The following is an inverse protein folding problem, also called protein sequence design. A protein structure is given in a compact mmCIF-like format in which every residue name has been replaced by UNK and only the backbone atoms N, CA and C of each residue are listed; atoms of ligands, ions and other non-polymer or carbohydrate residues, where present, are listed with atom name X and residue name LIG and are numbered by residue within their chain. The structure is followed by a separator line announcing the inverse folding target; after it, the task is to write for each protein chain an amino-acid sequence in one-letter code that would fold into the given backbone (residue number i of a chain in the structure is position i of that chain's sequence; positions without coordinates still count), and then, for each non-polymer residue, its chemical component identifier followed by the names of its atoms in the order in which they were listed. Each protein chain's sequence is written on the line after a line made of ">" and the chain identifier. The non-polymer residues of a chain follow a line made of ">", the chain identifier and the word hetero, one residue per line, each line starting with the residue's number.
data_IF_269037871191
#
_entry.id   IF_269037871191
#
_cell.length_a   1.000
_cell.length_b   1.000
_cell.length_c   1.000
_cell.angle_alpha   90.00
_cell.angle_beta   90.00
_cell.angle_gamma   90.00
#
_symmetry.space_group_name_H-M   'P 1'
#
loop_
_entity.id
_entity.type
_entity.pdbx_description
1 polymer ?
#
# COMPACT_ATOMS: atom_id res chain seq x y z
N UNK A 1 -7.36 10.42 48.14
CA UNK A 1 -6.43 9.71 46.84
C UNK A 1 -7.05 8.94 46.69
N UNK A 2 -8.33 9.02 45.48
CA UNK A 2 -8.79 7.74 44.91
C UNK A 2 -9.79 8.46 43.56
N UNK A 3 -8.95 8.80 42.73
CA UNK A 3 -9.42 9.22 41.46
C UNK A 3 -8.33 9.24 39.93
N UNK A 4 -8.32 8.07 39.86
CA UNK A 4 -7.02 8.36 38.74
C UNK A 4 -6.97 6.81 37.55
N UNK A 5 -7.85 6.28 37.03
CA UNK A 5 -8.14 4.80 36.65
C UNK A 5 -8.87 4.64 35.74
N UNK A 6 -9.79 5.46 35.68
CA UNK A 6 -11.14 5.51 34.23
C UNK A 6 -10.86 5.64 33.42
N UNK A 7 -10.10 6.40 32.73
CA UNK A 7 -10.25 7.57 30.92
C UNK A 7 -9.08 6.07 30.21
N UNK A 8 -8.29 5.33 30.76
CA UNK A 8 -7.73 4.08 29.95
C UNK A 8 -8.06 3.20 28.80
N UNK A 9 -9.72 2.96 29.54
CA UNK A 9 -10.50 1.76 29.21
C UNK A 9 -11.22 2.30 27.93
N UNK A 10 -11.28 3.06 27.62
CA UNK A 10 -12.32 3.64 26.43
C UNK A 10 -11.54 3.52 25.28
N UNK A 11 -10.54 4.12 25.41
CA UNK A 11 -9.57 3.91 23.74
C UNK A 11 -9.47 2.75 23.24
N UNK A 12 -9.49 1.26 24.35
CA UNK A 12 -8.97 0.18 23.90
C UNK A 12 -10.01 -0.47 23.18
N UNK A 13 -11.39 -0.08 23.72
CA UNK A 13 -12.45 -0.97 22.92
C UNK A 13 -13.04 -0.59 21.43
N UNK A 14 -12.67 0.82 21.57
CA UNK A 14 -13.05 1.03 20.38
C UNK A 14 -12.02 0.75 18.85
N UNK A 15 -11.16 0.18 18.91
CA UNK A 15 -9.95 -0.12 18.03
C UNK A 15 -10.59 -1.48 17.52
N UNK A 16 -10.84 -2.36 19.22
CA UNK A 16 -11.49 -3.81 18.83
C UNK A 16 -12.42 -3.76 17.97
N UNK A 17 -13.74 -3.13 17.90
CA UNK A 17 -14.82 -3.17 16.98
C UNK A 17 -14.49 -2.79 15.91
N UNK A 18 -13.29 -1.68 15.04
CA UNK A 18 -13.21 -1.48 14.00
C UNK A 18 -12.47 -2.71 13.02
N UNK A 19 -11.86 -3.29 13.87
CA UNK A 19 -10.66 -4.31 12.97
C UNK A 19 -12.31 -5.70 12.75
N UNK A 20 -12.89 -5.85 13.55
CA UNK A 20 -13.96 -6.74 13.36
C UNK A 20 -14.74 -6.46 12.36
N UNK A 21 -15.11 -5.06 11.87
CA UNK A 21 -16.12 -4.90 11.33
C UNK A 21 -16.40 -5.39 9.84
N UNK A 22 -17.14 -6.07 9.05
CA UNK A 22 -16.50 -6.41 7.61
C UNK A 22 -16.98 -5.04 6.91
N UNK A 23 -16.16 -5.72 5.84
CA UNK A 23 -16.34 -4.55 4.47
C UNK A 23 -15.49 -5.17 3.10
N UNK A 24 -16.28 -4.83 2.23
CA UNK A 24 -15.57 -5.15 0.59
C UNK A 24 -15.59 -4.22 -0.43
N UNK A 25 -14.76 -4.77 -1.10
CA UNK A 25 -14.47 -3.88 -2.74
C UNK A 25 -15.93 -3.66 -3.86
N UNK A 26 -16.57 -4.79 -3.15
CA UNK A 26 -17.75 -5.02 -4.14
C UNK A 26 -19.05 -4.23 -4.01
N UNK A 27 -19.40 -5.13 -3.18
CA UNK A 27 -20.91 -4.96 -2.50
C UNK A 27 -21.71 -3.58 -1.95
N UNK A 28 -22.83 -3.17 -2.58
CA UNK A 28 -23.61 -2.02 -2.71
C UNK A 28 -23.89 -2.12 -1.15
N UNK A 29 -23.72 -2.96 -0.02
CA UNK A 29 -23.77 -2.95 1.13
C UNK A 29 -22.50 -2.31 2.11
N UNK A 30 -21.41 -3.14 2.37
CA UNK A 30 -20.26 -3.49 2.54
C UNK A 30 -18.99 -2.59 1.67
N UNK A 31 -19.32 -2.58 0.66
CA UNK A 31 -18.44 -1.66 -0.48
C UNK A 31 -18.12 -0.01 -0.23
N UNK A 32 -17.18 0.28 -1.12
CA UNK A 32 -16.57 1.65 -0.56
C UNK A 32 -17.54 3.07 -0.68
N UNK A 33 -18.94 3.09 -1.20
CA UNK A 33 -19.31 3.95 -1.15
C UNK A 33 -19.93 3.92 0.54
N UNK A 34 -19.79 2.64 0.95
CA UNK A 34 -20.52 2.99 1.86
C UNK A 34 -19.80 2.21 3.43
N UNK A 35 -18.53 2.74 2.87
CA UNK A 35 -17.58 2.06 4.14
C UNK A 35 -17.65 3.30 5.11
N UNK A 36 -18.04 4.53 5.24
CA UNK A 36 -17.71 5.31 6.14
C UNK A 36 -19.47 5.40 7.41
N UNK A 37 -20.33 4.54 6.47
CA UNK A 37 -21.65 3.86 7.33
C UNK A 37 -21.41 2.66 8.07
N UNK A 38 -19.83 1.94 8.04
CA UNK A 38 -19.77 0.24 8.25
C UNK A 38 -19.68 0.54 10.08
N UNK A 39 -18.87 1.75 10.65
CA UNK A 39 -17.70 1.91 11.68
C UNK A 39 -17.96 3.33 11.87
N UNK A 40 -17.75 3.97 12.85
CA UNK A 40 -17.56 5.39 13.30
C UNK A 40 -16.01 6.23 13.14
N UNK A 41 -15.44 5.03 13.40
CA UNK A 41 -13.85 5.45 12.72
C UNK A 41 -13.31 4.96 11.43
N UNK A 42 -14.64 4.96 10.39
CA UNK A 42 -14.63 4.91 8.66
C UNK A 42 -15.20 6.06 8.35
N UNK A 43 -15.58 7.04 9.13
CA UNK A 43 -16.15 8.00 8.90
C UNK A 43 -15.18 8.76 7.88
N UNK A 44 -14.35 8.73 8.00
CA UNK A 44 -12.86 9.60 7.52
C UNK A 44 -13.11 9.11 6.05
N UNK A 45 -13.69 7.57 5.31
CA UNK A 45 -13.33 7.27 4.10
C UNK A 45 -14.01 8.14 3.44
N UNK A 46 -15.17 9.25 3.91
CA UNK A 46 -15.93 9.79 2.73
C UNK A 46 -15.67 11.36 3.09
N UNK A 47 -15.39 11.56 4.88
CA UNK A 47 -15.62 13.36 5.31
C UNK A 47 -13.69 13.82 4.51
N UNK A 48 -13.11 13.06 4.78
CA UNK A 48 -11.74 13.21 4.77
C UNK A 48 -11.49 13.59 3.07
N UNK A 49 -10.34 14.71 3.47
CA UNK A 49 -9.83 15.80 2.44
C UNK A 49 -8.73 15.44 1.68
N UNK A 50 -7.60 14.70 2.23
CA UNK A 50 -6.55 14.06 1.63
C UNK A 50 -6.78 12.35 1.63
N UNK A 51 -7.94 12.09 0.62
CA UNK A 51 -8.12 10.49 0.60
C UNK A 51 -7.40 9.79 -1.19
N UNK A 52 -7.33 8.57 -0.77
CA UNK A 52 -6.77 7.90 -1.58
C UNK A 52 -6.91 6.83 -2.33
N UNK A 53 -7.04 5.87 -3.22
CA UNK A 53 -6.10 6.77 -4.68
C UNK A 53 -6.69 7.59 -5.31
N UNK A 54 -5.90 8.73 -6.19
CA UNK A 54 -5.65 9.50 -6.37
C UNK A 54 -5.80 9.38 -8.42
N UNK A 55 -6.46 10.27 -8.91
CA UNK A 55 -5.99 10.37 -10.25
C UNK A 55 -4.57 11.17 -10.31
N UNK A 56 -3.57 10.99 -10.91
CA UNK A 56 -2.33 12.06 -11.24
C UNK A 56 -2.11 12.46 -11.89
N UNK A 57 -2.97 13.60 -12.77
CA UNK A 57 -2.66 14.44 -13.77
C UNK A 57 -2.34 15.85 -13.82
N UNK A 58 -1.87 16.36 -12.24
CA UNK A 58 -1.18 17.77 -12.48
C UNK A 58 -0.49 17.49 -11.29
N UNK A 59 1.07 18.20 -11.54
CA UNK A 59 1.82 17.90 -11.27
C UNK A 59 3.04 18.90 -11.07
N UNK A 60 3.74 19.24 -10.12
CA UNK A 60 5.32 20.26 -9.76
C UNK A 60 6.28 19.56 -10.35
N UNK A 61 7.02 19.47 -11.05
CA UNK A 61 8.18 18.95 -11.21
C UNK A 61 9.54 19.55 -10.50
N UNK A 62 10.22 18.72 -9.79
CA UNK A 62 11.27 19.47 -8.90
C UNK A 62 12.56 18.37 -9.57
N UNK A 63 13.82 19.28 -9.38
CA UNK A 63 15.13 18.62 -9.67
C UNK A 63 15.69 18.57 -8.46
N UNK A 64 15.21 19.04 -7.35
CA UNK A 64 15.89 18.66 -6.10
C UNK A 64 15.53 16.50 -5.62
N UNK A 65 16.64 16.34 -5.62
CA UNK A 65 16.46 14.74 -5.19
C UNK A 65 15.61 14.86 -4.16
N UNK A 66 14.71 14.37 -4.35
CA UNK A 66 14.01 13.93 -2.91
C UNK A 66 15.57 13.60 -1.40
N UNK A 67 15.18 13.69 -0.40
CA UNK A 67 15.70 13.13 0.79
C UNK A 67 14.96 11.70 0.62
N UNK A 68 15.31 10.42 0.00
CA UNK A 68 15.01 9.37 -0.29
C UNK A 68 15.88 8.17 -0.33
N UNK A 69 16.34 7.44 0.74
CA UNK A 69 17.07 6.60 1.00
C UNK A 69 16.33 5.16 1.24
N UNK A 70 16.67 4.43 0.11
CA UNK A 70 16.57 2.93 0.11
C UNK A 70 17.75 2.14 0.80
N UNK A 71 17.07 1.46 1.65
CA UNK A 71 18.05 0.20 2.50
C UNK A 71 17.62 -0.78 2.40
N UNK A 72 16.96 -1.81 0.90
CA UNK A 72 16.73 -3.04 1.03
C UNK A 72 17.73 -3.67 0.63
N UNK A 73 17.20 -4.87 0.80
CA UNK A 73 18.00 -6.37 0.66
C UNK A 73 17.06 -7.30 0.70
N UNK A 74 17.53 -8.61 0.10
CA UNK A 74 16.69 -10.04 0.54
C UNK A 74 16.61 -10.46 1.30
N UNK A 75 15.29 -10.66 1.74
CA UNK A 75 14.21 -11.13 3.21
C UNK A 75 13.47 -12.19 2.90
N UNK A 76 13.47 -12.72 4.03
CA UNK A 76 12.51 -13.84 4.35
C UNK A 76 11.25 -13.31 4.97
N UNK A 77 9.67 -13.14 4.16
CA UNK A 77 8.10 -13.29 4.40
C UNK A 77 8.64 -13.79 6.07
N UNK A 78 7.98 -12.69 6.96
CA UNK A 78 7.24 -14.06 8.14
C UNK A 78 5.96 -14.46 8.35
N UNK A 79 5.17 -14.18 7.29
CA UNK A 79 4.27 -14.53 6.67
C UNK A 79 3.96 -14.22 5.15
N UNK A 80 3.13 -15.28 4.36
CA UNK A 80 2.26 -14.72 3.40
C UNK A 80 1.29 -15.81 3.21
N UNK A 81 0.03 -14.62 3.55
CA UNK A 81 -1.15 -14.97 3.08
C UNK A 81 -2.64 -13.96 2.45
N UNK A 82 -3.39 -14.93 1.77
CA UNK A 82 -4.57 -14.26 1.50
C UNK A 82 -5.28 -13.85 2.21
N UNK A 83 -5.70 -12.32 3.24
CA UNK A 83 -6.75 -11.81 3.62
C UNK A 83 -7.70 -11.99 2.60
N UNK A 84 -8.84 -11.03 3.37
CA UNK A 84 -10.38 -11.36 2.31
C UNK A 84 -10.25 -10.23 1.07
N UNK A 85 -8.99 -9.46 1.01
CA UNK A 85 -9.02 -8.69 0.23
C UNK A 85 -8.13 -8.58 -0.65
N UNK A 86 -6.80 -8.93 0.35
CA UNK A 86 -5.36 -9.06 -0.81
C UNK A 86 -4.49 -9.80 -0.36
N UNK A 87 -3.58 -10.47 -1.64
CA UNK A 87 -2.45 -11.23 -1.10
C UNK A 87 -1.62 -10.52 -0.33
N UNK A 88 -0.96 -10.98 0.73
CA UNK A 88 -0.53 -9.96 1.53
C UNK A 88 1.42 -11.20 2.10
N UNK A 89 2.62 -10.56 2.15
CA UNK A 89 3.59 -10.54 2.81
C UNK A 89 3.97 -9.86 3.79
N UNK A 90 4.42 -9.86 4.81
CA UNK A 90 4.65 -9.63 6.05
C UNK A 90 6.14 -9.63 6.47
N UNK A 91 6.94 -8.96 6.90
CA UNK A 91 8.18 -8.53 7.03
C UNK A 91 8.73 -8.70 8.16
N UNK A 92 10.02 -8.92 9.17
CA UNK A 92 10.68 -8.28 9.90
C UNK A 92 10.92 -6.61 9.63
N UNK A 93 11.44 -5.76 10.69
CA UNK A 93 11.28 -4.30 10.14
C UNK A 93 13.14 -4.00 9.79
N UNK A 94 13.65 -5.53 8.83
CA UNK A 94 15.24 -4.56 8.39
C UNK A 94 15.30 -4.29 7.03
N UNK A 95 14.37 -3.85 6.46
CA UNK A 95 13.98 -3.50 4.97
C UNK A 95 13.40 -1.67 5.49
N UNK A 96 14.23 -1.13 4.92
CA UNK A 96 13.54 0.46 5.56
C UNK A 96 13.74 1.62 4.53
N UNK A 97 12.63 2.54 4.20
CA UNK A 97 13.09 4.16 3.29
C UNK A 97 13.43 5.19 4.80
N UNK A 98 14.54 5.79 4.34
CA UNK A 98 15.24 6.78 5.11
C UNK A 98 13.73 7.94 4.15
N UNK A 99 13.33 8.82 5.03
CA UNK A 99 12.42 9.87 4.21
C UNK A 99 13.04 11.30 5.36
N UNK A 100 13.51 12.08 4.53
CA UNK A 100 13.82 13.48 5.73
C UNK A 100 14.16 12.91 6.62
N UNK A 101 15.07 12.35 6.58
CA UNK A 101 15.68 12.14 8.03
C UNK A 101 15.18 11.25 9.29
N UNK A 102 13.98 10.64 8.42
CA UNK A 102 13.01 9.72 9.22
C UNK A 102 13.31 8.09 8.72
N UNK A 103 13.43 7.64 9.63
CA UNK A 103 13.47 5.99 9.37
C UNK A 103 11.84 5.04 8.75
N UNK A 104 11.61 4.63 8.15
CA UNK A 104 10.48 4.19 7.75
C UNK A 104 10.46 2.15 7.65
N UNK A 105 10.13 1.38 8.32
CA UNK A 105 10.56 0.09 8.12
C UNK A 105 9.63 -0.78 7.48
N UNK A 106 10.02 -1.48 6.73
CA UNK A 106 8.67 -2.18 5.86
C UNK A 106 8.26 -3.22 6.77
N UNK A 107 6.49 -3.17 6.72
CA UNK A 107 6.29 -3.90 7.52
C UNK A 107 5.34 -4.87 6.69
N UNK A 108 4.66 -4.71 5.45
CA UNK A 108 3.99 -5.59 4.18
C UNK A 108 4.37 -5.61 3.22
N UNK A 109 4.23 -5.97 2.35
CA UNK A 109 3.72 -6.01 0.56
C UNK A 109 2.28 -6.60 0.84
N UNK A 110 1.75 -5.73 -0.47
CA UNK A 110 0.32 -6.35 -0.72
C UNK A 110 0.02 -5.87 -2.24
N UNK A 111 -1.05 -6.68 -2.84
CA UNK A 111 -1.30 -6.45 -4.43
C UNK A 111 -2.75 -6.03 -4.05
N UNK A 112 -2.68 -5.09 -5.76
CA UNK A 112 -4.10 -4.77 -6.15
C UNK A 112 -4.34 -4.61 -7.36
N UNK A 113 -5.39 -5.23 -7.94
CA UNK A 113 -5.29 -6.00 -9.53
C UNK A 113 -7.12 -5.56 -9.67
N UNK A 114 -7.36 -4.52 -10.27
CA UNK A 114 -6.01 -3.58 -11.21
C UNK A 114 -5.34 -3.07 -10.28
N UNK A 115 -4.30 -1.66 -10.65
CA UNK A 115 -3.59 -0.88 -9.51
C UNK A 115 -4.79 0.36 -9.64
N UNK A 116 -4.58 0.88 -8.14
CA UNK A 116 -5.46 1.57 -7.59
C UNK A 116 -5.59 3.27 -8.25
N UNK A 117 -4.20 3.78 -8.47
CA UNK A 117 -3.81 4.90 -8.66
C UNK A 117 -4.28 4.92 -10.20
N UNK A 118 -4.48 6.08 -10.69
CA UNK A 118 -4.40 6.29 -12.24
C UNK A 118 -3.17 7.71 -12.20
N UNK A 119 -2.52 7.64 -13.82
CA UNK A 119 -1.40 8.34 -14.06
C UNK A 119 -1.86 8.51 -15.45
N UNK A 120 -2.42 9.78 -15.76
CA UNK A 120 -2.87 10.34 -16.45
C UNK A 120 -4.14 9.63 -17.10
N UNK A 121 -5.38 9.39 -16.19
CA UNK A 121 -6.50 8.35 -16.71
C UNK A 121 -6.00 7.01 -16.83
N UNK A 122 -4.85 6.57 -16.51
CA UNK A 122 -4.72 4.91 -17.01
C UNK A 122 -4.42 4.68 -15.43
N UNK A 123 -4.95 3.23 -15.67
CA UNK A 123 -4.65 2.22 -14.69
C UNK A 123 -3.32 0.59 -15.74
N UNK A 124 -3.32 0.13 -14.55
CA UNK A 124 -2.66 -0.80 -14.62
C UNK A 124 -2.57 -2.32 -14.45
N UNK A 125 -2.91 -3.42 -14.65
CA UNK A 125 -3.51 -4.73 -14.70
C UNK A 125 -3.52 -5.09 -13.19
N UNK A 126 -2.04 -4.60 -12.67
CA UNK A 126 -1.50 -5.17 -10.87
C UNK A 126 -0.52 -3.80 -10.37
N UNK A 127 -0.62 -3.60 -9.04
CA UNK A 127 0.16 -3.06 -8.48
C UNK A 127 0.74 -3.66 -7.18
N UNK A 128 1.41 -3.38 -6.80
CA UNK A 128 2.57 -3.75 -5.19
C UNK A 128 2.41 -2.54 -4.78
N UNK A 129 1.78 -2.63 -3.06
CA UNK A 129 1.97 -1.67 -1.71
C UNK A 129 3.38 -1.91 -1.14
N UNK A 130 4.10 -1.61 -1.25
CA UNK A 130 5.42 -1.63 -0.26
C UNK A 130 4.60 -0.93 1.28
N UNK A 131 4.26 -1.19 2.59
CA UNK A 131 3.74 -0.30 3.30
C UNK A 131 5.16 -0.35 4.00
N UNK A 132 5.34 1.09 5.02
CA UNK A 132 6.86 1.19 5.31
C UNK A 132 5.66 2.23 7.18
N UNK A 133 6.33 2.18 8.08
CA UNK A 133 6.39 2.66 9.34
C UNK A 133 7.44 3.23 10.35
N UNK A 134 7.09 4.31 10.35
CA UNK A 134 7.86 4.87 11.88
C UNK A 134 7.92 4.41 12.76
N UNK A 135 9.00 4.70 14.32
CA UNK A 135 8.48 4.64 15.36
C UNK A 135 7.49 5.40 16.19
N UNK A 136 6.70 6.05 15.24
CA UNK A 136 5.56 7.18 15.85
C UNK A 136 4.26 6.51 15.27
N UNK A 137 4.72 5.65 13.83
CA UNK A 137 2.97 4.90 13.37
C UNK A 137 2.98 5.89 12.67
N UNK A 138 3.78 6.64 12.15
CA UNK A 138 3.43 7.35 10.64
C UNK A 138 3.51 6.24 8.98
N UNK A 139 2.67 6.60 8.48
CA UNK A 139 3.06 5.76 7.40
C UNK A 139 3.51 6.53 6.10
N UNK A 140 4.50 5.47 5.58
CA UNK A 140 5.33 5.96 3.51
C UNK A 140 4.56 4.87 3.29
N UNK A 141 4.45 4.47 1.93
CA UNK A 141 3.90 3.63 1.30
C UNK A 141 4.28 4.10 -0.32
N UNK A 142 5.13 2.84 -0.67
CA UNK A 142 5.72 3.05 -1.91
C UNK A 142 4.95 1.95 -3.19
N UNK A 143 4.11 2.58 -4.15
CA UNK A 143 3.29 2.06 -5.07
C UNK A 143 3.94 1.68 -6.16
N UNK A 144 3.80 0.52 -7.11
CA UNK A 144 4.44 0.29 -7.76
C UNK A 144 3.67 -0.44 -9.04
N UNK A 145 3.43 -0.47 -10.02
CA UNK A 145 2.23 -1.04 -11.08
C UNK A 145 3.06 -1.64 -12.07
N UNK A 146 2.31 -2.63 -12.51
CA UNK A 146 2.85 -3.52 -13.74
C UNK A 146 2.27 -3.55 -14.56
N UNK A 147 2.50 -4.14 -15.54
CA UNK A 147 2.22 -4.37 -17.33
C UNK A 147 2.34 -5.55 -17.75
N UNK A 148 1.55 -5.69 -18.72
CA UNK A 148 1.61 -7.10 -19.06
C UNK A 148 2.92 -7.17 -19.82
N UNK A 149 4.06 -8.46 -19.62
CA UNK A 149 5.21 -8.70 -20.86
C UNK A 149 6.12 -10.17 -20.02
N UNK A 150 7.21 -9.56 -19.52
CA UNK A 150 8.12 -10.99 -18.90
C UNK A 150 7.67 -11.32 -17.47
N UNK A 151 8.30 -12.65 -17.48
CA UNK A 151 7.85 -13.00 -16.35
C UNK A 151 8.90 -12.53 -15.23
N UNK A 152 8.75 -12.01 -13.75
CA UNK A 152 9.18 -11.58 -12.94
C UNK A 152 9.31 -12.62 -11.82
N UNK A 153 10.66 -12.89 -11.72
CA UNK A 153 11.22 -13.98 -10.27
C UNK A 153 11.04 -13.78 -9.56
N UNK A 154 10.85 -12.01 -8.89
CA UNK A 154 10.85 -11.81 -7.61
C UNK A 154 9.37 -11.92 -6.78
N UNK A 155 8.38 -12.10 -7.90
CA UNK A 155 7.19 -12.37 -7.89
C UNK A 155 6.76 -14.07 -7.27
N UNK A 156 7.51 -15.01 -7.50
CA UNK A 156 7.57 -16.57 -7.41
C UNK A 156 7.84 -16.55 -6.01
N UNK A 157 8.77 -16.67 -4.93
CA UNK A 157 8.52 -16.20 -3.79
C UNK A 157 7.54 -16.26 -3.11
N UNK A 158 7.08 -15.07 -3.14
CA UNK A 158 5.40 -14.44 -2.38
C UNK A 158 4.85 -15.60 -2.86
N UNK A 159 4.37 -15.82 -4.49
CA UNK A 159 3.31 -16.73 -4.90
C UNK A 159 3.51 -18.34 -4.58
N UNK A 160 4.94 -18.95 -4.43
CA UNK A 160 5.02 -20.19 -3.78
C UNK A 160 4.82 -19.94 -2.27
N UNK A 161 5.18 -18.69 -1.60
CA UNK A 161 4.88 -18.73 -0.11
C UNK A 161 3.38 -18.90 0.33
N UNK A 162 2.06 -18.56 -0.73
CA UNK A 162 0.80 -19.10 -0.27
C UNK A 162 0.71 -20.37 -0.17
N UNK A 163 1.46 -21.12 -0.90
CA UNK A 163 1.41 -22.83 -0.96
C UNK A 163 1.79 -23.44 0.52
N UNK A 164 3.07 -23.04 0.42
CA UNK A 164 3.84 -23.74 1.15
C UNK A 164 3.27 -23.17 3.17
N UNK A 165 2.72 -22.20 3.38
CA UNK A 165 2.63 -21.79 4.85
C UNK A 165 3.76 -21.88 5.88
N UNK A 166 5.15 -22.09 5.25
CA UNK A 166 5.89 -22.05 6.12
C UNK A 166 7.31 -22.06 5.52
N UNK A 167 8.24 -22.47 5.97
CA UNK A 167 9.38 -22.13 5.66
C UNK A 167 9.75 -21.50 3.75
N UNK A 168 9.58 -19.96 4.15
CA UNK A 168 9.18 -19.22 2.96
C UNK A 168 10.62 -19.12 2.55
N UNK A 169 10.66 -18.54 0.72
CA UNK A 169 11.83 -18.35 0.48
C UNK A 169 12.18 -16.72 0.67
N UNK A 170 13.30 -16.12 0.33
CA UNK A 170 13.67 -14.99 0.25
C UNK A 170 12.94 -14.29 -0.59
N UNK A 171 12.83 -13.38 -0.79
CA UNK A 171 11.79 -12.13 -1.61
C UNK A 171 13.23 -11.05 -1.49
N UNK A 172 13.95 -11.17 -3.14
CA UNK A 172 14.98 -9.75 -3.34
C UNK A 172 13.54 -8.12 -3.15
N UNK A 173 13.74 -7.50 -2.33
CA UNK A 173 13.06 -6.67 -1.91
C UNK A 173 13.62 -5.77 -2.76
N UNK A 174 14.66 -5.46 -3.04
CA UNK A 174 15.83 -4.72 -3.64
C UNK A 174 15.50 -4.50 -5.75
N UNK A 175 15.10 -5.87 -5.94
CA UNK A 175 14.97 -6.11 -7.11
C UNK A 175 14.07 -5.74 -7.82
N UNK A 176 12.75 -5.05 -7.00
CA UNK A 176 11.35 -4.47 -7.35
C UNK A 176 12.04 -3.51 -7.78
N UNK A 177 12.97 -2.58 -7.17
CA UNK A 177 13.42 -1.43 -7.74
C UNK A 177 14.70 -1.12 -8.73
N UNK A 178 14.49 -0.49 -9.41
CA UNK A 178 15.63 -0.17 -10.79
C UNK A 178 17.00 1.06 -10.27
N UNK A 179 17.87 1.24 -10.37
CA UNK A 179 18.86 1.90 -9.91
C UNK A 179 18.45 3.07 -9.21
N UNK A 180 17.67 3.45 -10.51
CA UNK A 180 16.54 5.41 -10.20
C UNK A 180 15.46 5.16 -10.75
N UNK A 181 14.58 5.60 -9.92
CA UNK A 181 13.16 5.42 -9.94
C UNK A 181 12.76 7.02 -10.08
N UNK A 182 11.93 7.53 -10.79
CA UNK A 182 10.41 8.40 -11.28
C UNK A 182 9.52 8.20 -10.09
N UNK A 183 8.91 9.33 -9.38
CA UNK A 183 7.93 8.80 -8.61
C UNK A 183 6.96 10.42 -8.29
N UNK A 184 6.13 10.30 -8.22
CA UNK A 184 4.88 11.68 -7.78
C UNK A 184 4.80 10.85 -5.97
N UNK A 185 5.27 11.78 -5.51
CA UNK A 185 4.68 12.25 -4.11
C UNK A 185 3.82 12.87 -3.49
N UNK A 186 2.86 12.69 -2.65
CA UNK A 186 1.59 13.65 -2.09
C UNK A 186 1.51 12.91 -0.37
N UNK A 187 0.81 13.73 0.24
CA UNK A 187 0.18 12.93 1.03
C UNK A 187 -1.20 12.51 1.14
N UNK A 188 -1.91 11.60 1.45
CA UNK A 188 -2.67 10.97 1.33
C UNK A 188 -3.19 10.02 2.09
N UNK A 189 -4.65 9.00 2.40
CA UNK A 189 -4.72 8.16 3.19
C UNK A 189 -4.77 6.76 2.69
N UNK A 190 -4.70 5.77 3.59
CA UNK A 190 -5.07 4.37 3.36
C UNK A 190 -6.28 4.46 2.50
N UNK A 191 -5.65 3.38 1.61
CA UNK A 191 -7.42 3.31 0.61
C UNK A 191 -8.06 1.89 0.94
N UNK A 192 -7.72 1.62 2.26
CA UNK A 192 -8.76 0.63 2.39
C UNK A 192 -9.93 1.12 4.41
N UNK A 193 -10.48 0.98 4.75
CA UNK A 193 -11.00 0.93 5.85
C UNK A 193 -9.89 0.91 6.95
N UNK A 194 -9.76 2.05 7.62
CA UNK A 194 -10.16 3.17 8.55
C UNK A 194 -10.03 4.32 7.67
N UNK A 195 -9.49 3.76 6.14
CA UNK A 195 -9.08 5.48 4.94
C UNK A 195 -8.40 6.41 5.96
N UNK A 196 -7.50 6.12 7.23
CA UNK A 196 -6.45 7.33 7.61
C UNK A 196 -5.66 8.34 6.88
N UNK A 197 -5.93 9.19 7.03
CA UNK A 197 -5.25 10.23 6.16
C UNK A 197 -3.44 10.54 6.87
N UNK A 198 -3.16 10.89 6.18
CA UNK A 198 -1.46 11.23 6.52
C UNK A 198 -0.76 9.94 6.46
N UNK A 199 -0.67 9.47 4.95
CA UNK A 199 0.40 8.92 4.72
C UNK A 199 0.65 9.42 3.59
N UNK A 200 2.36 9.08 3.33
CA UNK A 200 3.25 10.00 2.55
C UNK A 200 3.39 8.36 1.36
N UNK A 201 3.01 9.11 0.08
CA UNK A 201 2.51 8.06 -1.18
C UNK A 201 3.77 8.61 -2.07
N UNK A 202 4.52 7.66 -2.65
CA UNK A 202 5.72 7.42 -3.37
C UNK A 202 5.17 6.15 -4.41
N UNK A 203 4.47 7.09 -5.52
CA UNK A 203 3.56 6.49 -6.95
C UNK A 203 4.57 6.35 -7.81
N UNK A 204 5.44 4.96 -8.25
CA UNK A 204 6.61 5.05 -9.20
C UNK A 204 6.03 5.06 -10.46
N UNK A 205 6.19 5.94 -11.53
CA UNK A 205 6.15 6.44 -12.68
C UNK A 205 6.02 4.88 -13.66
N UNK A 206 7.36 4.63 -13.18
CA UNK A 206 7.80 3.32 -14.43
C UNK A 206 7.44 1.84 -14.03
N UNK A 207 6.83 1.18 -15.01
CA UNK A 207 5.90 -0.14 -14.40
C UNK A 207 7.05 -1.12 -14.25
N UNK A 208 6.86 -2.29 -13.29
CA UNK A 208 7.53 -3.51 -13.54
C UNK A 208 6.29 -4.51 -14.66
N UNK A 209 7.50 -5.31 -15.28
CA UNK A 209 6.82 -6.37 -16.08
C UNK A 209 6.56 -7.58 -15.38
N UNK A 210 5.04 -8.17 -15.63
CA UNK A 210 4.39 -9.02 -14.91
C UNK A 210 4.01 -10.07 -15.83
N UNK A 211 4.07 -11.46 -15.81
CA UNK A 211 3.96 -12.53 -17.25
C UNK A 211 2.25 -12.38 -16.80
N UNK A 212 1.51 -13.17 -17.83
CA UNK A 212 -0.19 -13.03 -18.05
C UNK A 212 -0.28 -14.66 -16.93
N UNK A 213 0.11 -15.44 -17.13
CA UNK A 213 0.88 -16.62 -16.15
C UNK A 213 0.61 -15.78 -14.76
N UNK A 214 1.37 -15.59 -14.59
CA UNK A 214 1.66 -14.74 -12.76
C UNK A 214 0.78 -13.93 -12.56
N UNK A 215 -0.03 -13.26 -13.18
CA UNK A 215 -1.20 -11.95 -13.53
C UNK A 215 -2.15 -12.87 -13.03
N UNK A 216 -2.47 -14.39 -13.96
CA UNK A 216 -3.53 -14.86 -13.86
C UNK A 216 -3.52 -15.53 -12.63
N UNK A 217 -2.56 -16.00 -11.95
CA UNK A 217 -2.38 -16.86 -11.11
C UNK A 217 -2.50 -15.44 -9.21
N UNK A 218 -2.36 -14.55 -9.62
CA UNK A 218 -2.47 -13.43 -8.62
C UNK A 218 -3.73 -13.39 -8.60
N UNK A 219 -4.34 -13.11 -9.67
CA UNK A 219 -6.11 -12.74 -9.59
C UNK A 219 -7.11 -14.41 -9.44
N UNK A 220 -6.32 -15.04 -9.45
CA UNK A 220 -7.32 -16.54 -9.31
C UNK A 220 -6.89 -16.39 -7.34
N UNK A 221 -5.71 -15.94 -6.95
CA UNK A 221 -6.19 -15.94 -5.82
C UNK A 221 -6.47 -14.97 -4.92
N UNK A 222 -6.73 -13.80 -5.45
CA UNK A 222 -7.71 -13.10 -5.28
C UNK A 222 -9.17 -12.76 -5.31
N UNK A 223 -9.74 -14.63 -6.28
CA UNK A 223 -10.76 -14.44 -6.15
C UNK A 223 -11.32 -14.16 -7.39
N UNK A 224 -10.51 -13.82 -8.67
CA UNK A 224 -10.85 -12.57 -9.61
C UNK A 224 -11.20 -11.66 -9.10
N UNK A 225 -11.06 -10.89 -8.09
CA UNK A 225 -11.90 -10.22 -7.66
C UNK A 225 -11.20 -8.84 -7.83
N UNK A 226 -11.55 -7.56 -8.01
CA UNK A 226 -11.25 -6.38 -7.87
C UNK A 226 -10.88 -5.70 -6.56
N UNK A 227 -10.35 -5.42 -5.85
CA UNK A 227 -9.88 -5.01 -4.84
C UNK A 227 -9.10 -3.80 -4.64
N UNK A 228 -9.81 -3.00 -5.96
CA UNK A 228 -9.39 -1.37 -5.99
C UNK A 228 -10.36 -0.48 -5.18
N UNK A 229 -9.94 0.33 -4.46
CA UNK A 229 -11.28 1.54 -4.09
C UNK A 229 -11.14 2.65 -5.49
N UNK A 230 -12.44 3.14 -5.66
CA UNK A 230 -12.52 3.85 -6.63
C UNK A 230 -11.72 5.15 -6.09
N UNK A 231 -10.99 5.64 -7.02
CA UNK A 231 -10.62 7.08 -7.42
C UNK A 231 -11.15 8.46 -6.65
N UNK A 232 -10.68 9.12 -5.76
CA UNK A 232 -11.00 10.00 -4.89
C UNK A 232 -10.89 11.32 -5.31
N UNK A 233 -11.86 12.40 -5.03
CA UNK A 233 -11.16 13.80 -5.24
C UNK A 233 -9.62 14.24 -5.16
N UNK A 234 -9.21 14.84 -5.65
CA UNK A 234 -7.69 15.26 -5.00
C UNK A 234 -7.32 16.48 -4.44
N UNK A 235 -8.66 17.05 -4.41
CA UNK A 235 -9.02 18.70 -3.67
C UNK A 235 -7.62 19.31 -3.88
N UNK A 236 -7.01 19.72 -4.36
CA UNK A 236 -6.20 20.13 -4.61
C UNK A 236 -4.74 19.71 -4.22
N UNK A 237 -4.69 18.28 -4.00
CA UNK A 237 -3.47 17.78 -3.40
C UNK A 237 -2.06 18.26 -4.37
N UNK A 238 -1.50 18.76 -3.24
CA UNK A 238 -0.05 18.88 -4.54
C UNK A 238 0.45 17.76 -4.31
N UNK A 239 1.21 17.69 -5.67
CA UNK A 239 1.79 16.71 -6.27
C UNK A 239 3.36 16.42 -6.86
N UNK A 240 4.31 16.34 -6.35
CA UNK A 240 5.79 16.48 -6.41
C UNK A 240 5.71 15.46 -7.61
N UNK A 241 6.59 15.79 -8.98
CA UNK A 241 7.22 14.64 -9.82
C UNK A 241 8.70 14.80 -9.29
N UNK A 242 9.62 13.75 -8.77
CA UNK A 242 11.04 14.13 -8.72
C UNK A 242 11.48 12.29 -9.04
N UNK A 243 12.76 12.07 -8.34
CA UNK A 243 13.54 10.98 -8.56
C UNK A 243 14.48 10.77 -7.49
N UNK A 244 14.87 9.69 -7.47
CA UNK A 244 15.71 9.05 -6.16
C UNK A 244 16.98 8.13 -6.67
N UNK A 245 17.62 7.54 -6.22
CA UNK A 245 18.67 6.84 -6.18
C UNK A 245 17.87 5.57 -5.67
N UNK A 246 18.37 4.59 -5.62
CA UNK A 246 17.80 2.98 -4.98
C UNK A 246 18.71 2.10 -4.76
N UNK A 247 20.20 2.72 -5.19
CA UNK A 247 21.14 2.03 -4.38
C UNK A 247 22.58 2.56 -4.38
#
# INVERSE_FOLDING_TARGET
>A
MKKLFLIALALATSLIGAENTKWDYKNKENGPHRWDKLHKDFEVCKSGKSQSPINIEHYYHTQDKADLQFKYAASKPKAVFFTHHTLKASFEPTNHINYRGHDYALDNVHFHAPMEFLINNKTRPLSVHFVHKDAKGRLLVLAIGFEEGKENPNLDPILEGIQKKQNFKEVALDAFLPKTINYYHFNGSLTAPPCTEGVAWFVIEEPLEVSAKQLAEIKKRMKNSPNQRPVQPDYNTVIIKSSAETR
#
